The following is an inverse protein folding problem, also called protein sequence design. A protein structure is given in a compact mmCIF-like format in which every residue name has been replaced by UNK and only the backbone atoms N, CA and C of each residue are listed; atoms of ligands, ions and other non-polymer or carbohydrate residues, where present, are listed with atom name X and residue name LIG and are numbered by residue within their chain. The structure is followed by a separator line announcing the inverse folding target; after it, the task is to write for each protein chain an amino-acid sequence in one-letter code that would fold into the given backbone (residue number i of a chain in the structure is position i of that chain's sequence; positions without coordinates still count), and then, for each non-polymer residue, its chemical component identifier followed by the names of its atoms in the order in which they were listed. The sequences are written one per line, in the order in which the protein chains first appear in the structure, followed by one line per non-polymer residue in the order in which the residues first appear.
data_IF_743059257827
#
_entry.id   IF_743059257827
#
_cell.length_a   1.000
_cell.length_b   1.000
_cell.length_c   1.000
_cell.angle_alpha   90.00
_cell.angle_beta   90.00
_cell.angle_gamma   90.00
#
_symmetry.space_group_name_H-M   'P 1'
#
loop_
_entity.id
_entity.type
_entity.pdbx_description
1 polymer ?
#
# COMPACT_ATOMS: atom_id res chain seq x y z
N UNK A 1 1.91 22.54 6.23
CA UNK A 1 0.60 22.16 5.27
C UNK A 1 -1.04 22.82 5.79
N UNK A 2 -1.93 22.59 6.97
CA UNK A 2 -2.98 22.40 6.73
C UNK A 2 -3.15 24.64 6.92
N UNK A 3 -2.30 25.62 7.44
CA UNK A 3 -2.40 26.59 7.21
C UNK A 3 -1.82 27.24 6.17
N UNK A 4 -1.30 26.63 5.03
CA UNK A 4 -0.92 26.54 3.11
C UNK A 4 -2.13 26.48 2.74
N UNK A 5 -3.20 25.20 2.98
CA UNK A 5 -4.17 24.81 2.45
C UNK A 5 -5.61 26.08 2.69
N UNK A 6 -5.30 26.60 4.30
CA UNK A 6 -6.24 27.44 4.32
C UNK A 6 -5.53 29.02 3.46
N UNK A 7 -4.76 29.47 3.48
CA UNK A 7 -4.46 30.57 2.60
C UNK A 7 -4.64 30.31 1.24
N UNK A 8 -4.38 29.03 0.97
CA UNK A 8 -5.01 28.60 -0.35
C UNK A 8 -6.77 28.93 -0.51
N UNK A 9 -7.67 27.87 0.31
CA UNK A 9 -9.04 28.23 0.41
C UNK A 9 -8.92 29.98 0.60
N UNK A 10 -8.44 30.46 1.04
CA UNK A 10 -8.97 32.07 0.88
C UNK A 10 -8.10 33.11 0.10
N UNK A 11 -7.76 32.59 -1.06
CA UNK A 11 -6.91 33.20 -2.16
C UNK A 11 -7.88 32.60 -3.32
N UNK A 12 -8.15 31.44 -3.26
CA UNK A 12 -9.18 30.78 -4.37
C UNK A 12 -10.58 31.61 -4.00
N UNK A 13 -11.07 31.54 -3.31
CA UNK A 13 -12.80 32.09 -2.78
C UNK A 13 -12.59 33.75 -3.33
N UNK A 14 -11.07 34.36 -3.02
CA UNK A 14 -11.70 35.45 -3.52
C UNK A 14 -11.32 35.84 -5.42
N UNK A 15 -11.60 34.62 -6.36
CA UNK A 15 -11.59 34.48 -6.87
C UNK A 15 -13.02 33.48 -7.36
N UNK A 16 -13.68 33.58 -6.54
CA UNK A 16 -15.15 32.96 -6.42
C UNK A 16 -15.04 31.81 -6.62
N UNK A 17 -13.59 30.94 -6.66
CA UNK A 17 -13.66 29.37 -6.87
C UNK A 17 -13.81 28.96 -5.73
N UNK A 18 -14.84 28.02 -5.65
CA UNK A 18 -15.44 26.72 -4.81
C UNK A 18 -14.99 26.23 -4.17
N UNK A 19 -15.00 25.57 -2.65
CA UNK A 19 -14.57 25.46 -1.62
C UNK A 19 -14.05 23.70 -1.68
N UNK A 20 -14.55 23.11 -2.56
CA UNK A 20 -14.78 21.51 -2.67
C UNK A 20 -13.10 21.05 -3.34
N UNK A 21 -12.24 21.38 -3.74
CA UNK A 21 -11.07 21.18 -4.14
C UNK A 21 -10.38 21.17 -2.81
N UNK A 22 -10.51 21.86 -1.82
CA UNK A 22 -10.03 22.57 -0.10
C UNK A 22 -10.52 20.85 0.87
N UNK A 23 -11.71 20.78 0.53
CA UNK A 23 -12.51 19.80 1.02
C UNK A 23 -11.33 18.43 0.61
N UNK A 24 -10.86 17.86 -0.83
CA UNK A 24 -10.17 17.56 -1.41
C UNK A 24 -8.94 16.95 -0.59
N UNK A 25 -8.59 18.17 -0.47
CA UNK A 25 -6.95 18.51 -0.11
C UNK A 25 -6.77 17.99 1.51
N UNK A 26 -7.77 18.49 1.97
CA UNK A 26 -8.64 18.16 3.46
C UNK A 26 -8.22 16.44 3.18
N UNK A 27 -9.46 15.72 2.56
CA UNK A 27 -9.29 14.63 3.51
C UNK A 27 -7.82 13.47 2.85
N UNK A 28 -7.44 14.28 2.11
CA UNK A 28 -6.13 13.25 2.04
C UNK A 28 -4.90 13.91 2.91
N UNK A 29 -5.08 14.76 3.83
CA UNK A 29 -4.23 15.46 4.95
C UNK A 29 -4.37 14.05 6.04
N UNK A 30 -5.85 14.18 5.96
CA UNK A 30 -6.27 13.10 7.17
C UNK A 30 -6.53 11.78 6.52
N UNK A 31 -6.30 11.33 5.58
CA UNK A 31 -6.19 10.11 4.48
C UNK A 31 -5.81 9.03 5.69
N UNK A 32 -4.67 9.17 6.23
CA UNK A 32 -4.11 7.94 6.81
C UNK A 32 -3.86 8.47 8.49
N UNK A 33 -4.09 9.85 8.64
CA UNK A 33 -3.94 10.36 10.20
C UNK A 33 -5.11 10.24 10.96
N UNK A 34 -6.48 10.47 10.28
CA UNK A 34 -7.36 10.45 11.31
C UNK A 34 -8.31 10.11 9.68
N UNK A 35 -8.76 8.60 9.96
CA UNK A 35 -9.82 8.39 8.68
C UNK A 35 -11.04 8.57 8.67
N UNK A 36 -11.41 8.55 9.94
CA UNK A 36 -13.09 8.95 10.49
C UNK A 36 -12.83 10.24 10.11
N UNK A 37 -12.01 11.41 10.23
CA UNK A 37 -12.16 13.05 10.14
C UNK A 37 -12.02 13.07 8.26
N UNK A 38 -11.51 12.30 7.69
CA UNK A 38 -11.04 12.26 6.09
C UNK A 38 -12.20 12.07 5.11
N UNK A 39 -13.24 11.13 5.92
CA UNK A 39 -14.38 10.90 5.42
C UNK A 39 -16.18 11.94 6.22
N UNK A 40 -15.48 12.87 7.04
CA UNK A 40 -16.08 14.57 7.18
C UNK A 40 -16.01 15.29 5.73
N UNK A 41 -14.49 15.50 5.87
CA UNK A 41 -14.31 16.06 4.30
C UNK A 41 -14.62 15.68 3.16
N UNK A 42 -14.53 13.90 3.12
CA UNK A 42 -15.62 13.68 1.62
C UNK A 42 -16.73 14.04 1.61
N UNK A 43 -17.74 14.34 2.78
CA UNK A 43 -18.86 14.37 2.48
C UNK A 43 -19.41 15.47 2.29
N UNK A 44 -18.54 17.16 3.01
CA UNK A 44 -18.01 18.23 3.22
C UNK A 44 -17.73 18.43 1.05
N UNK A 45 -16.86 18.26 0.85
CA UNK A 45 -16.97 17.93 -0.66
C UNK A 45 -17.79 17.61 -1.75
N UNK A 46 -18.75 16.62 -1.64
CA UNK A 46 -19.80 16.00 -2.29
C UNK A 46 -20.64 16.57 -2.03
N UNK A 47 -20.95 17.49 -0.55
CA UNK A 47 -22.30 18.48 -1.01
C UNK A 47 -22.11 19.69 -1.72
N UNK A 48 -20.74 19.91 -1.73
CA UNK A 48 -20.05 21.17 -2.63
C UNK A 48 -19.90 21.34 -4.17
N UNK A 49 -20.83 21.92 -4.39
CA UNK A 49 -20.84 22.59 -5.77
C UNK A 49 -19.33 21.75 -6.43
N UNK A 50 -19.86 21.21 -7.45
CA UNK A 50 -18.08 20.84 -8.79
C UNK A 50 -17.59 22.39 -8.82
N UNK A 51 -16.28 22.38 -8.95
CA UNK A 51 -15.52 23.67 -9.60
C UNK A 51 -15.43 23.28 -11.10
N UNK A 52 -15.49 23.97 -11.79
CA UNK A 52 -15.20 23.65 -13.18
C UNK A 52 -13.90 23.52 -13.98
N UNK A 53 -12.96 24.58 -13.10
CA UNK A 53 -12.00 24.87 -13.09
C UNK A 53 -10.70 24.20 -12.74
N UNK A 54 -10.59 23.86 -11.26
CA UNK A 54 -9.70 23.38 -10.37
C UNK A 54 -10.25 21.87 -9.70
N UNK A 55 -11.43 21.42 -10.00
CA UNK A 55 -11.86 20.37 -9.24
C UNK A 55 -11.68 19.02 -9.94
N UNK A 56 -11.25 18.04 -9.20
CA UNK A 56 -11.55 16.55 -10.16
C UNK A 56 -12.33 16.17 -10.81
N UNK A 57 -12.49 15.60 -11.72
CA UNK A 57 -13.61 14.83 -12.24
C UNK A 57 -13.94 13.62 -11.67
N UNK A 58 -15.79 14.29 -11.64
CA UNK A 58 -16.89 13.43 -10.81
C UNK A 58 -16.30 12.06 -10.37
N UNK A 59 -15.35 11.23 -11.54
CA UNK A 59 -15.58 9.42 -11.13
C UNK A 59 -14.19 9.42 -10.77
N UNK A 60 -13.40 10.41 -10.64
CA UNK A 60 -12.62 10.37 -9.86
C UNK A 60 -12.68 10.79 -7.96
N UNK A 61 -13.34 11.32 -8.09
CA UNK A 61 -13.58 11.79 -6.88
C UNK A 61 -14.89 11.04 -6.24
N UNK A 62 -15.78 10.36 -6.44
CA UNK A 62 -16.34 8.82 -6.20
C UNK A 62 -15.46 7.56 -6.10
N UNK A 63 -14.64 7.28 -6.98
CA UNK A 63 -13.76 6.74 -6.46
C UNK A 63 -12.74 6.75 -5.07
N UNK A 64 -12.49 7.46 -5.04
CA UNK A 64 -11.33 8.18 -3.79
C UNK A 64 -12.53 7.90 -2.70
N UNK A 65 -13.71 9.11 -2.54
CA UNK A 65 -14.58 8.47 -1.58
C UNK A 65 -15.10 7.05 -1.23
N UNK A 66 -15.18 6.15 -2.25
CA UNK A 66 -15.37 4.74 -2.05
C UNK A 66 -14.21 3.99 -1.41
N UNK A 67 -13.71 4.27 -1.95
CA UNK A 67 -12.30 3.47 -1.38
C UNK A 67 -11.89 4.04 -0.40
N UNK A 68 -12.11 5.14 0.51
CA UNK A 68 -12.19 5.43 1.83
C UNK A 68 -12.82 4.41 2.62
N UNK A 69 -14.04 4.70 2.09
CA UNK A 69 -15.36 3.82 2.91
C UNK A 69 -14.84 2.39 2.57
N UNK A 70 -14.11 1.34 1.81
CA UNK A 70 -14.15 0.41 1.96
C UNK A 70 -13.24 -0.08 2.87
N UNK A 71 -12.03 0.78 3.13
CA UNK A 71 -10.58 0.75 3.64
C UNK A 71 -11.11 0.96 5.41
N UNK A 72 -11.98 1.25 6.02
CA UNK A 72 -13.25 1.74 6.96
C UNK A 72 -13.75 0.12 6.91
N UNK A 73 -14.34 -0.54 5.71
CA UNK A 73 -14.86 -1.68 6.04
C UNK A 73 -16.65 -1.05 6.08
N UNK A 74 -16.52 -0.20 5.48
CA UNK A 74 -17.96 0.56 5.35
C UNK A 74 -18.96 0.43 3.95
N UNK A 75 -18.85 -0.66 3.65
CA UNK A 75 -18.99 -1.32 2.60
C UNK A 75 -20.59 -0.99 1.57
N UNK A 76 -21.60 -0.64 2.77
CA UNK A 76 -23.38 0.06 1.98
C UNK A 76 -22.83 1.65 1.95
N UNK A 77 -21.77 2.28 2.71
CA UNK A 77 -21.36 3.50 2.07
C UNK A 77 -21.06 3.54 1.39
N UNK A 78 -19.78 3.00 0.98
CA UNK A 78 -19.30 2.65 -0.25
C UNK A 78 -19.71 2.70 -2.05
N UNK A 79 -21.00 1.56 -1.43
CA UNK A 79 -21.46 1.53 -2.99
C UNK A 79 -22.65 2.69 -3.35
N UNK A 80 -22.74 3.71 -2.67
CA UNK A 80 -23.55 5.13 -2.99
C UNK A 80 -22.56 5.74 -4.05
N UNK A 81 -21.29 5.41 -3.59
CA UNK A 81 -20.31 6.11 -4.18
C UNK A 81 -19.84 5.31 -5.67
N UNK A 82 -19.98 4.14 -5.68
CA UNK A 82 -20.04 2.87 -6.66
C UNK A 82 -20.88 3.06 -7.86
N UNK A 83 -21.96 2.77 -7.04
CA UNK A 83 -23.21 2.99 -8.11
C UNK A 83 -23.52 3.92 -9.27
N UNK A 84 -22.80 4.95 -8.96
CA UNK A 84 -22.93 5.86 -10.62
C UNK A 84 -21.63 5.97 -11.33
N UNK A 85 -20.87 5.30 -11.03
CA UNK A 85 -19.85 4.75 -11.77
C UNK A 85 -20.04 3.59 -12.18
N UNK A 86 -20.85 2.48 -12.11
CA UNK A 86 -21.25 1.23 -12.37
C UNK A 86 -22.69 1.58 -13.69
N UNK A 87 -23.21 2.24 -13.39
CA UNK A 87 -24.02 2.87 -14.05
C UNK A 87 -24.04 4.27 -14.95
N UNK A 88 -23.25 4.32 -15.04
CA UNK A 88 -22.47 5.33 -16.63
C UNK A 88 -22.77 6.38 -16.27
N UNK A 89 -23.16 7.09 -14.95
CA UNK A 89 -23.68 8.19 -14.96
C UNK A 89 -22.96 9.05 -14.68
N UNK A 90 -21.69 9.05 -14.71
CA UNK A 90 -20.25 9.64 -15.54
C UNK A 90 -19.59 8.84 -16.63
N UNK A 91 -18.96 9.56 -17.28
CA UNK A 91 -17.88 8.42 -18.04
C UNK A 91 -16.45 8.11 -16.91
N UNK A 92 -16.24 6.56 -16.89
CA UNK A 92 -15.29 6.67 -15.94
C UNK A 92 -13.93 7.37 -16.44
N UNK A 93 -13.24 7.99 -15.44
CA UNK A 93 -11.81 7.74 -15.49
C UNK A 93 -11.01 6.77 -15.16
N UNK A 94 -9.93 7.13 -16.45
CA UNK A 94 -9.08 5.47 -16.93
C UNK A 94 -8.84 4.83 -14.93
N UNK A 95 -8.56 5.30 -13.95
CA UNK A 95 -8.48 4.54 -12.89
C UNK A 95 -9.58 4.74 -11.93
N UNK A 96 -10.25 5.34 -12.24
CA UNK A 96 -11.95 5.29 -11.11
C UNK A 96 -12.00 3.72 -10.61
N UNK A 97 -11.93 2.79 -11.61
CA UNK A 97 -12.39 1.08 -10.91
C UNK A 97 -11.37 0.31 -10.41
N UNK A 98 -9.83 1.02 -10.89
CA UNK A 98 -8.92 0.60 -10.73
C UNK A 98 -8.50 0.73 -8.71
N UNK A 99 -8.33 2.01 -8.82
CA UNK A 99 -8.58 2.87 -6.87
C UNK A 99 -9.87 1.97 -6.35
N UNK A 100 -10.89 1.12 -6.56
CA UNK A 100 -11.69 0.54 -5.83
C UNK A 100 -11.18 -1.07 -6.19
N UNK A 101 -11.22 -1.77 -6.70
CA UNK A 101 -10.14 -2.48 -7.17
C UNK A 101 -9.29 -3.01 -6.13
N UNK A 102 -8.55 -2.00 -5.92
CA UNK A 102 -7.31 -2.27 -4.77
C UNK A 102 -7.67 -1.51 -3.75
N UNK A 103 -8.51 -1.06 -3.30
CA UNK A 103 -9.07 -0.81 -2.18
C UNK A 103 -10.02 -2.08 -1.31
N UNK A 104 -10.82 -2.69 -2.35
CA UNK A 104 -11.46 -3.91 -2.14
C UNK A 104 -10.28 -5.27 -2.13
N UNK A 105 -9.70 -4.95 -3.04
CA UNK A 105 -8.37 -6.47 -2.97
C UNK A 105 -7.66 -5.98 -1.02
N UNK A 106 -6.80 -5.31 -0.85
CA UNK A 106 -6.14 -5.20 0.29
C UNK A 106 -7.38 -5.47 1.51
N UNK A 107 -8.63 -4.91 1.55
CA UNK A 107 -9.62 -5.26 2.33
C UNK A 107 -10.03 -6.40 2.67
N UNK A 108 -10.15 -7.54 1.43
CA UNK A 108 -10.47 -8.58 1.36
C UNK A 108 -9.21 -10.12 1.56
N UNK A 109 -7.97 -9.12 1.63
CA UNK A 109 -6.28 -9.42 1.96
C UNK A 109 -6.54 -9.72 3.70
N UNK A 110 -6.81 -8.44 3.96
CA UNK A 110 -6.94 -8.19 5.46
C UNK A 110 -7.80 -9.15 6.43
N UNK A 111 -8.71 -9.77 5.98
CA UNK A 111 -9.73 -10.73 5.82
C UNK A 111 -9.14 -12.46 6.20
N UNK A 112 -8.32 -12.09 5.18
CA UNK A 112 -8.15 -13.87 4.82
C UNK A 112 -9.00 -13.82 3.70
N UNK A 113 -10.20 -13.22 2.96
CA UNK A 113 -11.12 -13.61 2.16
C UNK A 113 -9.71 -14.07 0.60
N UNK A 114 -9.84 -14.54 0.16
CA UNK A 114 -8.78 -15.11 -0.84
C UNK A 114 -9.71 -16.14 -1.97
N UNK A 115 -10.86 -15.62 -1.27
CA UNK A 115 -12.09 -15.96 -2.90
C UNK A 115 -12.38 -14.60 -3.04
N UNK A 116 -12.77 -14.03 -2.60
CA UNK A 116 -12.87 -12.49 -3.15
C UNK A 116 -11.45 -12.10 -3.72
N UNK A 117 -10.60 -12.23 -3.01
CA UNK A 117 -8.99 -11.15 -3.40
C UNK A 117 -8.56 -11.62 -4.59
N UNK A 118 -8.53 -12.95 -5.07
CA UNK A 118 -8.17 -13.50 -6.27
C UNK A 118 -8.13 -13.35 -7.09
N UNK A 119 -9.74 -13.16 -7.83
CA UNK A 119 -10.23 -12.13 -8.82
C UNK A 119 -9.91 -11.10 -8.99
N UNK A 120 -10.04 -9.91 -8.00
CA UNK A 120 -9.88 -8.46 -7.64
C UNK A 120 -8.43 -8.35 -8.37
N UNK A 121 -7.20 -9.18 -7.70
CA UNK A 121 -5.65 -9.02 -8.12
C UNK A 121 -5.54 -9.49 -9.56
N UNK A 122 -6.34 -10.44 -9.98
CA UNK A 122 -6.45 -10.97 -11.74
C UNK A 122 -6.86 -9.44 -12.25
N UNK A 123 -8.31 -8.94 -11.89
CA UNK A 123 -8.66 -7.73 -12.68
C UNK A 123 -7.30 -6.29 -12.60
N UNK A 124 -7.42 -6.41 -11.39
CA UNK A 124 -6.03 -4.97 -10.92
C UNK A 124 -4.92 -5.57 -12.31
N UNK A 125 -4.33 -6.46 -12.13
CA UNK A 125 -3.20 -7.00 -13.19
C UNK A 125 -3.57 -6.94 -14.63
N UNK A 126 -4.81 -7.01 -15.16
CA UNK A 126 -5.10 -6.77 -16.28
C UNK A 126 -5.01 -5.54 -16.91
N UNK A 127 -5.98 -4.32 -16.16
CA UNK A 127 -5.93 -3.43 -16.33
C UNK A 127 -5.48 -2.01 -15.56
N UNK A 128 -4.60 -2.31 -14.42
CA UNK A 128 -3.61 -1.45 -14.03
C UNK A 128 -2.25 -1.78 -13.94
N UNK A 129 -1.48 -2.28 -15.10
CA UNK A 129 -0.45 -2.48 -15.26
C UNK A 129 0.17 -2.11 -16.35
N UNK A 130 0.44 -1.00 -16.91
CA UNK A 130 0.85 -0.42 -17.55
C UNK A 130 1.56 0.84 -18.12
N UNK A 131 1.47 0.87 -16.68
CA UNK A 131 2.91 2.19 -16.90
C UNK A 131 3.36 2.34 -15.15
N UNK A 132 4.50 3.00 -15.34
CA UNK A 132 5.34 3.45 -14.37
C UNK A 132 4.35 4.04 -12.82
N UNK A 133 3.21 4.87 -12.93
CA UNK A 133 2.13 5.68 -12.45
C UNK A 133 1.74 4.17 -11.26
N UNK A 134 1.38 3.58 -12.43
CA UNK A 134 0.13 2.08 -12.08
C UNK A 134 0.83 1.24 -10.27
N UNK A 135 2.15 1.49 -10.26
CA UNK A 135 2.87 1.16 -9.52
C UNK A 135 2.05 0.49 -7.70
N UNK A 136 1.19 1.77 -7.74
CA UNK A 136 0.16 1.14 -6.73
C UNK A 136 -0.98 0.29 -6.62
N UNK A 137 -0.90 -0.15 -7.60
CA UNK A 137 -1.50 -1.59 -7.91
C UNK A 137 -1.23 -2.89 -7.73
N UNK A 138 0.40 -1.99 -8.02
CA UNK A 138 1.03 -3.93 -8.07
C UNK A 138 1.38 -4.60 -6.65
N UNK A 139 1.60 -3.23 -5.30
CA UNK A 139 1.88 -4.03 -4.46
C UNK A 139 0.93 -4.94 -3.49
N UNK A 140 -0.34 -4.78 -4.03
CA UNK A 140 -1.71 -5.18 -3.51
C UNK A 140 -1.56 -6.79 -4.11
N UNK A 141 -1.59 -6.98 -5.70
CA UNK A 141 -1.46 -7.78 -6.60
C UNK A 141 -0.05 -8.87 -5.76
N UNK A 142 1.08 -7.90 -5.79
CA UNK A 142 2.10 -9.15 -5.46
C UNK A 142 1.93 -9.96 -3.95
N UNK A 143 1.39 -9.01 -2.65
CA UNK A 143 0.64 -9.50 -1.46
C UNK A 143 -0.09 -10.81 -1.88
N UNK A 144 -1.43 -10.67 -2.87
CA UNK A 144 -2.01 -11.15 -3.49
C UNK A 144 -1.35 -13.05 -3.54
N UNK A 145 -0.52 -12.90 -4.95
CA UNK A 145 0.05 -14.02 -5.28
C UNK A 145 1.20 -14.33 -4.51
N UNK A 146 1.79 -13.56 -3.41
CA UNK A 146 2.99 -14.01 -2.97
C UNK A 146 1.87 -15.22 -1.80
N UNK A 147 0.45 -15.11 -1.44
CA UNK A 147 0.10 -15.82 -0.52
C UNK A 147 -0.51 -16.82 -1.55
N UNK A 148 -1.24 -16.95 -2.63
CA UNK A 148 -1.83 -17.48 -3.66
C UNK A 148 -1.15 -18.60 -4.66
N UNK A 149 0.00 -17.63 -5.60
CA UNK A 149 0.78 -18.37 -6.21
C UNK A 149 2.44 -17.39 -6.60
N UNK A 150 3.19 -18.27 -5.57
CA UNK A 150 4.44 -17.30 -5.46
C UNK A 150 5.09 -17.17 -6.57
N UNK A 151 5.11 -17.95 -8.08
CA UNK A 151 5.89 -18.13 -9.12
C UNK A 151 5.45 -16.84 -9.94
N UNK A 152 4.19 -16.48 -10.15
CA UNK A 152 2.79 -15.09 -10.47
C UNK A 152 3.57 -14.12 -9.97
N UNK A 153 3.26 -14.74 -8.70
CA UNK A 153 4.42 -12.94 -7.73
C UNK A 153 5.61 -12.90 -8.22
N UNK A 154 6.79 -13.73 -8.33
CA UNK A 154 8.13 -13.28 -9.07
C UNK A 154 7.99 -13.06 -9.90
N UNK A 155 7.31 -13.29 -11.04
CA UNK A 155 6.88 -13.26 -12.55
C UNK A 155 6.66 -11.72 -12.55
N UNK A 156 5.87 -11.17 -11.78
CA UNK A 156 5.62 -9.72 -11.92
C UNK A 156 6.15 -9.05 -11.06
N UNK A 157 7.04 -9.34 -9.91
CA UNK A 157 8.12 -9.07 -9.09
C UNK A 157 9.18 -8.33 -10.83
N UNK A 158 10.04 -8.96 -10.97
CA UNK A 158 10.90 -8.92 -12.12
C UNK A 158 10.96 -8.10 -13.21
N UNK A 159 9.03 -8.27 -13.64
CA UNK A 159 8.79 -7.04 -14.28
C UNK A 159 8.75 -5.80 -13.99
N UNK A 160 8.31 -5.27 -12.42
CA UNK A 160 7.87 -4.30 -12.27
C UNK A 160 9.00 -3.98 -10.96
N UNK A 161 9.89 -4.25 -10.50
CA UNK A 161 11.17 -3.96 -10.35
C UNK A 161 11.43 -2.50 -10.30
N UNK A 162 11.94 -2.24 -11.97
CA UNK A 162 12.25 -1.19 -12.27
C UNK A 162 11.50 0.08 -12.04
N UNK A 163 10.10 -0.07 -12.07
CA UNK A 163 8.96 0.86 -11.70
C UNK A 163 8.75 1.70 -10.37
N UNK A 164 9.84 1.03 -9.27
CA UNK A 164 9.89 1.47 -7.90
C UNK A 164 11.13 2.12 -7.39
N UNK A 165 12.70 1.43 -8.38
CA UNK A 165 13.61 2.54 -8.38
C UNK A 165 13.62 3.85 -9.01
N UNK A 166 13.79 4.60 -8.06
CA UNK A 166 13.70 6.60 -8.10
C UNK A 166 12.36 6.78 -8.45
N UNK A 167 11.29 5.74 -7.58
CA UNK A 167 10.06 6.61 -7.68
C UNK A 167 10.11 7.97 -6.59
N UNK A 168 9.23 9.09 -7.36
CA UNK A 168 9.49 9.83 -6.00
C UNK A 168 7.91 10.21 -5.07
N UNK A 169 7.01 9.00 -5.60
CA UNK A 169 5.57 8.96 -4.84
C UNK A 169 6.23 7.80 -4.13
N UNK A 170 6.49 8.27 -2.88
CA UNK A 170 7.18 7.12 -1.82
C UNK A 170 5.93 6.03 -1.29
N UNK A 171 4.99 6.70 -1.28
CA UNK A 171 3.50 5.42 -0.92
C UNK A 171 3.37 4.55 -1.68
N UNK A 172 3.17 4.59 -3.02
CA UNK A 172 3.80 3.75 -4.13
C UNK A 172 4.37 2.79 -3.96
N UNK A 173 6.13 3.46 -3.28
CA UNK A 173 7.02 2.33 -3.26
C UNK A 173 6.68 1.48 -1.59
N UNK A 174 6.48 2.36 -0.47
CA UNK A 174 5.71 1.99 0.46
C UNK A 174 4.63 0.13 -0.27
N UNK A 175 3.82 0.51 -1.09
CA UNK A 175 2.94 -0.50 -1.07
C UNK A 175 3.22 -1.75 -1.65
N UNK A 176 4.41 -1.41 -3.06
CA UNK A 176 5.21 -2.16 -3.71
C UNK A 176 6.11 -3.18 -2.52
N UNK A 177 6.92 -2.62 -1.67
CA UNK A 177 8.02 -3.11 -0.69
C UNK A 177 7.15 -4.39 0.07
N UNK A 178 5.97 -3.29 0.45
CA UNK A 178 5.22 -4.02 1.46
C UNK A 178 4.59 -5.69 0.96
N UNK A 179 4.43 -5.55 -0.57
CA UNK A 179 3.33 -6.43 -1.10
C UNK A 179 4.97 -7.33 -1.79
N UNK A 180 6.24 -6.87 -2.36
CA UNK A 180 7.22 -7.59 -2.42
C UNK A 180 7.81 -8.57 -0.98
N UNK A 181 7.93 -7.72 0.09
CA UNK A 181 8.10 -8.57 1.38
C UNK A 181 7.45 -9.60 1.81
N UNK A 182 6.42 -9.77 1.65
CA UNK A 182 4.99 -10.66 1.74
C UNK A 182 5.86 -12.05 0.76
N UNK A 183 5.44 -11.27 -0.38
CA UNK A 183 5.91 -12.64 -1.36
C UNK A 183 7.34 -13.16 -1.38
N UNK A 184 8.03 -12.93 -0.82
CA UNK A 184 10.06 -13.28 -0.48
C UNK A 184 9.80 -13.90 0.64
N UNK A 185 8.88 -13.58 1.81
CA UNK A 185 8.93 -14.41 3.12
C UNK A 185 8.19 -15.61 2.77
N UNK A 186 6.60 -15.64 2.13
CA UNK A 186 6.27 -16.68 1.54
C UNK A 186 7.33 -17.19 0.83
N UNK A 187 7.51 -17.15 -0.10
CA UNK A 187 8.70 -18.09 -0.94
C UNK A 187 9.92 -18.27 -0.29
N UNK A 188 10.54 -17.85 1.19
CA UNK A 188 11.62 -18.43 2.15
C UNK A 188 11.39 -19.78 2.57
N UNK A 189 9.74 -19.69 2.67
CA UNK A 189 9.53 -21.15 3.14
C UNK A 189 9.09 -22.05 2.55
N UNK A 190 9.84 -22.16 1.66
CA UNK A 190 9.85 -23.17 0.36
C UNK A 190 10.87 -23.49 -0.31
N UNK A 191 11.91 -22.33 -0.65
CA UNK A 191 12.51 -22.17 -1.42
C UNK A 191 14.11 -21.34 -0.44
N UNK A 192 15.49 -21.72 -0.63
CA UNK A 192 16.61 -21.02 -0.13
C UNK A 192 16.77 -20.13 -1.32
N UNK A 193 17.12 -20.16 -2.51
CA UNK A 193 17.54 -19.67 -3.25
C UNK A 193 16.61 -19.42 -4.66
N UNK A 194 16.79 -18.29 -5.62
CA UNK A 194 16.11 -18.12 -6.28
C UNK A 194 16.32 -17.38 -7.08
N UNK A 195 16.77 -17.51 -8.99
CA UNK A 195 17.66 -16.79 -9.60
C UNK A 195 16.27 -16.00 -10.75
N UNK A 196 17.15 -14.75 -10.57
CA UNK A 196 16.35 -13.38 -11.29
C UNK A 196 17.31 -12.91 -12.05
N UNK A 197 16.56 -12.22 -13.39
CA UNK A 197 17.35 -11.23 -13.83
C UNK A 197 16.68 -10.23 -13.34
N UNK A 198 17.25 -8.71 -12.26
CA UNK A 198 16.82 -7.92 -11.82
C UNK A 198 17.92 -6.64 -12.40
N UNK A 199 17.41 -5.49 -12.62
CA UNK A 199 18.19 -4.22 -12.67
C UNK A 199 19.02 -4.06 -12.06
N UNK A 200 20.19 -4.09 -12.48
CA UNK A 200 21.40 -2.96 -12.26
C UNK A 200 21.38 -2.23 -11.30
N UNK A 201 20.55 -1.07 -11.67
CA UNK A 201 20.62 -0.31 -10.38
C UNK A 201 19.40 -0.53 -8.95
N UNK A 202 19.27 -1.74 -8.81
CA UNK A 202 18.61 -2.56 -7.91
C UNK A 202 20.10 -2.72 -6.81
N UNK A 203 19.81 -2.15 -5.57
CA UNK A 203 20.89 -2.06 -4.42
C UNK A 203 21.21 -3.43 -4.58
N UNK A 204 20.74 -4.87 -4.35
CA UNK A 204 20.82 -5.81 -3.90
C UNK A 204 21.05 -6.48 -5.27
N UNK A 205 21.43 -5.95 -6.25
CA UNK A 205 21.90 -6.35 -8.07
C UNK A 205 23.06 -7.81 -7.83
N UNK A 206 22.66 -8.46 -8.90
CA UNK A 206 24.31 -9.66 -8.37
C UNK A 206 24.18 -10.04 -9.72
N UNK A 207 25.41 -9.98 -10.52
CA UNK A 207 26.18 -10.67 -11.74
C UNK A 207 25.62 -12.21 -11.95
N UNK A 208 26.01 -12.75 -11.02
CA UNK A 208 24.92 -14.11 -11.59
C UNK A 208 23.38 -14.55 -11.21
N UNK A 209 22.81 -13.64 -10.98
CA UNK A 209 21.17 -13.41 -10.52
C UNK A 209 20.62 -14.62 -9.28
N UNK A 210 21.44 -14.94 -9.01
CA UNK A 210 21.40 -15.76 -7.48
C UNK A 210 21.29 -15.19 -6.32
N UNK A 211 19.84 -15.07 -5.79
CA UNK A 211 19.28 -14.45 -4.47
C UNK A 211 19.30 -15.37 -3.38
N UNK A 212 19.24 -15.09 -2.17
CA UNK A 212 18.82 -15.67 -1.01
C UNK A 212 17.14 -15.42 -1.14
N UNK A 213 16.28 -15.95 -0.70
CA UNK A 213 15.51 -15.78 -0.41
C UNK A 213 14.72 -14.22 0.22
N UNK A 214 15.33 -15.32 1.80
CA UNK A 214 15.36 -14.33 3.08
C UNK A 214 16.22 -13.10 2.59
N UNK A 215 17.06 -12.66 2.21
CA UNK A 215 17.96 -11.39 2.11
C UNK A 215 16.62 -10.64 1.00
N UNK A 216 16.16 -10.98 0.28
CA UNK A 216 14.97 -10.08 -0.66
C UNK A 216 14.47 -9.55 0.37
N UNK A 217 13.46 -10.70 1.11
CA UNK A 217 12.52 -10.26 2.22
C UNK A 217 12.57 -9.53 3.27
N UNK A 218 13.74 -9.68 3.95
CA UNK A 218 14.53 -8.64 5.06
C UNK A 218 15.05 -7.36 4.55
N UNK A 219 15.37 -7.20 3.07
CA UNK A 219 15.51 -5.76 2.27
C UNK A 219 14.41 -5.22 2.04
N UNK A 220 13.44 -5.76 1.83
CA UNK A 220 12.06 -5.25 1.18
C UNK A 220 11.53 -4.76 3.01
N UNK A 221 11.51 -5.86 3.89
CA UNK A 221 10.56 -5.65 4.64
C UNK A 221 11.30 -3.96 5.36
N UNK A 222 12.67 -3.81 5.26
CA UNK A 222 13.77 -2.60 5.94
C UNK A 222 13.42 -1.50 5.27
N UNK A 223 12.92 -1.50 4.17
CA UNK A 223 12.80 -0.70 2.98
C UNK A 223 10.88 -0.23 3.28
N UNK A 224 10.08 -0.59 3.22
CA UNK A 224 8.48 -0.77 3.72
C UNK A 224 8.56 -0.12 4.93
N UNK A 225 9.46 -0.66 6.33
CA UNK A 225 9.21 -0.04 7.52
C UNK A 225 10.02 1.69 7.55
N UNK A 226 11.08 1.83 6.96
CA UNK A 226 11.94 3.05 6.73
C UNK A 226 10.86 4.05 6.57
N UNK A 227 10.20 4.00 5.29
CA UNK A 227 9.56 4.99 4.57
C UNK A 227 7.69 4.89 5.43
N UNK A 228 7.52 3.53 5.91
CA UNK A 228 5.86 3.65 6.81
C UNK A 228 6.58 4.61 8.11
N UNK A 229 7.54 4.73 8.65
CA UNK A 229 8.14 5.13 10.17
C UNK A 229 8.11 6.77 9.67
N UNK A 230 8.50 7.01 7.81
CA UNK A 230 8.88 8.82 7.69
C UNK A 230 7.00 9.03 7.64
N UNK A 231 6.44 8.75 6.94
CA UNK A 231 4.53 9.07 7.16
C UNK A 231 4.35 9.06 8.44
N UNK A 232 4.91 8.01 9.28
CA UNK A 232 4.05 8.08 10.30
C UNK A 232 4.50 9.37 11.11
N UNK A 233 5.72 9.08 11.24
CA UNK A 233 6.26 10.43 12.08
C UNK A 233 5.44 12.18 11.41
N UNK A 234 5.44 11.91 10.11
CA UNK A 234 4.75 13.22 9.70
C UNK A 234 3.41 13.66 9.89
N UNK A 235 2.82 12.37 10.09
CA UNK A 235 1.22 12.25 9.91
C UNK A 235 0.77 12.43 11.40
N UNK A 236 1.64 12.46 12.40
CA UNK A 236 2.05 12.20 13.99
C UNK A 236 0.58 10.95 14.33
N UNK A 237 0.60 9.74 13.89
CA UNK A 237 0.45 8.74 13.71
C UNK A 237 1.26 7.40 13.36
N UNK A 238 0.32 5.70 13.73
CA UNK A 238 0.91 4.89 13.88
C UNK A 238 0.84 4.28 12.53
N UNK A 239 -0.25 4.40 11.50
CA UNK A 239 -0.89 4.24 10.60
C UNK A 239 -0.24 3.00 10.14
N UNK A 240 1.24 3.28 9.17
CA UNK A 240 1.76 2.70 8.58
C UNK A 240 2.55 1.44 8.85
N UNK A 241 2.84 1.07 10.14
CA UNK A 241 3.07 0.48 10.94
C UNK A 241 2.58 -0.50 11.46
N UNK A 242 1.39 0.09 11.86
CA UNK A 242 0.47 -0.95 12.00
C UNK A 242 -0.32 -1.78 10.70
N UNK A 243 -0.39 -1.22 9.32
CA UNK A 243 -0.80 -1.71 8.47
C UNK A 243 0.54 -2.62 7.76
N UNK A 244 1.48 -2.43 8.23
CA UNK A 244 2.42 -3.03 7.75
C UNK A 244 2.42 -4.82 8.96
N UNK A 245 2.17 -4.56 9.81
CA UNK A 245 2.45 -5.73 10.90
C UNK A 245 1.04 -6.57 10.61
N UNK A 246 0.48 -5.60 10.35
CA UNK A 246 -1.22 -6.23 10.06
C UNK A 246 -1.69 -6.96 9.29
N UNK A 247 -0.63 -6.76 7.98
CA UNK A 247 -0.84 -7.58 6.58
C UNK A 247 0.35 -8.37 6.84
N UNK A 248 1.65 -8.59 7.70
CA UNK A 248 2.41 -9.54 8.38
C UNK A 248 1.92 -11.04 8.79
N UNK A 249 1.45 -10.31 9.82
CA UNK A 249 0.26 -11.12 10.44
C UNK A 249 -0.57 -11.88 9.86
N UNK A 250 -1.78 -11.38 9.41
CA UNK A 250 -2.19 -11.76 8.41
C UNK A 250 -2.07 -13.13 7.19
N UNK A 251 -0.62 -13.11 7.07
CA UNK A 251 0.00 -13.98 5.70
C UNK A 251 0.61 -15.57 6.70
N UNK A 252 0.47 -15.24 8.30
CA UNK A 252 0.95 -16.00 8.94
C UNK A 252 2.67 -16.17 9.19
N UNK A 253 2.77 -14.20 9.03
CA UNK A 253 4.64 -14.36 9.41
C UNK A 253 4.05 -13.34 10.55
N UNK A 254 5.43 -13.55 11.03
CA UNK A 254 6.15 -13.15 12.47
C UNK A 254 6.47 -11.50 12.03
N UNK A 255 5.78 -10.14 12.77
CA UNK A 255 6.34 -9.18 12.96
C UNK A 255 7.17 -9.03 13.28
N UNK A 256 8.05 -7.40 12.67
CA UNK A 256 9.46 -7.39 12.67
C UNK A 256 9.99 -7.40 14.32
N UNK A 257 9.07 -6.83 14.94
CA UNK A 257 9.01 -6.79 16.30
C UNK A 257 9.35 -8.35 17.16
N UNK A 258 8.45 -9.25 16.71
CA UNK A 258 8.17 -10.80 17.14
C UNK A 258 10.03 -11.40 16.77
N UNK A 259 10.24 -10.86 15.48
CA UNK A 259 11.59 -11.52 15.09
C UNK A 259 12.88 -10.96 15.45
N UNK A 260 12.78 -9.55 15.90
CA UNK A 260 13.68 -9.44 16.43
C UNK A 260 13.89 -9.78 18.48
N UNK A 261 12.97 -10.44 18.59
CA UNK A 261 12.50 -10.68 20.40
C UNK A 261 13.02 -12.08 19.57
N UNK A 262 12.83 -13.10 18.75
CA UNK A 262 13.41 -13.92 18.30
C UNK A 262 14.81 -14.19 17.97
N UNK A 263 15.54 -13.24 17.60
CA UNK A 263 17.25 -13.28 17.75
C UNK A 263 17.54 -12.71 19.07
N UNK A 264 16.89 -11.97 19.75
CA UNK A 264 17.71 -12.01 21.18
C UNK A 264 17.78 -13.10 21.75
N UNK A 265 16.57 -13.79 21.96
CA UNK A 265 15.98 -15.06 22.64
C UNK A 265 17.27 -16.41 22.00
N UNK A 266 17.87 -16.19 20.44
CA UNK A 266 18.58 -17.31 20.08
C UNK A 266 20.12 -16.84 20.53
N UNK A 267 20.52 -15.67 20.15
CA UNK A 267 21.68 -15.04 20.95
C UNK A 267 22.23 -15.26 22.38
N UNK A 268 20.89 -15.61 23.44
CA UNK A 268 21.78 -15.42 25.33
C UNK A 268 21.64 -17.18 25.00
N UNK A 269 21.49 -18.18 24.31
CA UNK A 269 21.37 -19.47 24.41
C UNK A 269 22.91 -19.98 24.38
N UNK A 270 23.89 -18.92 23.96
CA UNK A 270 25.66 -19.39 23.81
C UNK A 270 26.37 -19.37 24.80
N UNK A 271 25.69 -18.35 25.54
CA UNK A 271 26.45 -18.64 27.20
C UNK A 271 26.07 -19.11 28.25
N UNK A 272 26.36 -20.55 28.29
CA UNK A 272 26.68 -21.70 28.86
C UNK A 272 27.76 -21.35 30.02
N UNK A 273 27.22 -21.78 31.67
CA UNK A 273 28.33 -21.41 32.37
C UNK A 273 29.39 -22.49 32.43
N UNK A 274 31.05 -22.06 31.90
CA UNK A 274 31.70 -22.99 31.72
C UNK A 274 32.64 -23.22 33.16
N UNK A 275 32.34 -24.41 33.48
CA UNK A 275 33.08 -25.19 34.22
C UNK A 275 33.45 -24.65 35.48
N UNK A 276 33.44 -25.13 36.56
CA UNK A 276 34.55 -25.16 37.86
C UNK A 276 35.55 -25.50 37.55
N UNK A 277 36.80 -25.32 37.56
CA UNK A 277 37.82 -26.08 37.35
C UNK A 277 38.33 -27.10 38.68
N UNK A 278 38.10 -28.20 39.12
CA UNK A 278 39.02 -29.02 40.08
C UNK A 278 40.23 -28.40 40.29
N UNK A 279 40.75 -28.43 41.60
CA UNK A 279 42.25 -28.89 42.20
C UNK A 279 43.38 -28.11 42.10
#
# INVERSE_FOLDING_TARGET
YEALLEQYDQLTRRYGIGRRTYFWQMMGRWEYADPERALEYIELAMQTPPDDHFGNCNACEHSWAAKQYIRLGRLEEAQRYIQPLETYRFSPCENSFQNIWAASLEYALDRGDLETAVPLAQKLYKKGNRNRTDLRFIGPVLRCWGMTNADRGVSLFVRRLEWSIGMWDQKKVYDFDKGACILFRRLAGVRQTVKLELPKAFPLWREDGRYPVQELADWFLTQAETIGRRFDRRNSSHYFEDDLAAALKQCGLPDSETERRNQYDRGTDHFGPDAKGTS
#
